data_IF_412621606133
#
_entry.id   IF_412621606133
#
_cell.length_a   1.000
_cell.length_b   1.000
_cell.length_c   1.000
_cell.angle_alpha   90.00
_cell.angle_beta   90.00
_cell.angle_gamma   90.00
#
_symmetry.space_group_name_H-M   'P 1'
#
loop_
_entity.id
_entity.type
_entity.pdbx_description
1 polymer ?
#
# COMPACT_ATOMS: atom_id res chain seq x y z
N UNK A 1 28.87 29.72 27.26
CA UNK A 1 30.32 30.04 26.16
C UNK A 1 29.63 31.65 25.53
N UNK A 2 29.78 32.32 25.75
CA UNK A 2 29.67 33.52 24.60
C UNK A 2 30.58 33.78 23.59
N UNK A 3 30.23 34.01 22.60
CA UNK A 3 31.43 34.55 22.02
C UNK A 3 30.85 35.63 20.93
N UNK A 4 31.68 36.85 21.79
CA UNK A 4 31.21 38.39 20.63
C UNK A 4 31.86 38.12 19.27
N UNK A 5 31.34 39.10 18.84
CA UNK A 5 31.98 39.12 17.04
C UNK A 5 32.45 40.97 17.29
N UNK A 6 33.38 40.79 17.35
CA UNK A 6 34.04 42.34 16.73
C UNK A 6 34.10 42.68 15.47
N UNK A 7 33.66 43.89 14.94
CA UNK A 7 33.50 44.35 13.62
C UNK A 7 34.75 44.53 12.84
N UNK A 8 35.45 44.21 12.09
CA UNK A 8 36.28 44.00 11.37
C UNK A 8 35.74 44.45 10.18
N UNK A 9 36.22 45.84 9.43
CA UNK A 9 35.90 46.50 8.68
C UNK A 9 36.21 46.16 7.07
N UNK A 10 35.56 46.43 6.20
CA UNK A 10 35.60 46.14 4.46
C UNK A 10 36.15 45.29 3.91
N UNK A 11 35.23 44.37 3.41
CA UNK A 11 34.97 43.96 2.00
C UNK A 11 33.67 43.49 1.50
N UNK A 12 32.79 44.30 0.53
CA UNK A 12 31.20 43.71 -0.19
C UNK A 12 32.00 42.52 -0.86
N UNK A 13 31.96 41.25 -0.58
CA UNK A 13 31.97 40.10 -0.92
C UNK A 13 30.86 39.82 -0.57
N UNK A 14 29.57 40.18 -1.08
CA UNK A 14 28.58 39.09 -0.88
C UNK A 14 27.87 37.96 -1.23
N UNK A 15 28.55 37.27 -0.47
CA UNK A 15 28.78 35.50 -0.05
C UNK A 15 26.79 35.98 0.65
N UNK A 16 26.39 35.73 -0.33
CA UNK A 16 24.48 35.08 0.07
C UNK A 16 25.05 33.57 0.55
N UNK A 17 25.28 33.46 2.36
CA UNK A 17 25.37 32.88 2.94
C UNK A 17 23.45 32.30 2.90
N UNK A 18 22.77 31.71 2.42
CA UNK A 18 21.62 30.69 2.15
C UNK A 18 21.78 29.85 3.49
N UNK A 19 21.34 30.66 4.29
CA UNK A 19 20.83 29.86 5.52
C UNK A 19 20.01 28.64 4.92
N UNK A 20 19.86 27.32 4.97
CA UNK A 20 18.96 26.59 4.23
C UNK A 20 18.26 26.55 5.21
N UNK A 21 16.99 26.91 4.65
CA UNK A 21 15.93 26.99 5.79
C UNK A 21 15.49 25.51 6.90
N UNK A 22 15.29 25.47 8.24
CA UNK A 22 15.92 24.30 9.09
C UNK A 22 15.33 23.59 8.92
N UNK A 23 15.55 22.11 8.68
CA UNK A 23 14.89 20.86 7.86
C UNK A 23 13.66 21.32 8.59
N UNK A 24 12.77 21.10 8.04
CA UNK A 24 11.17 20.71 8.71
C UNK A 24 11.25 19.92 9.24
N UNK A 25 10.81 20.33 10.68
CA UNK A 25 10.53 19.55 11.75
C UNK A 25 9.66 19.66 12.61
N UNK A 26 8.85 18.59 12.49
CA UNK A 26 7.51 18.09 13.16
C UNK A 26 7.61 18.16 15.10
N UNK A 27 6.75 19.53 15.42
CA UNK A 27 6.55 19.66 16.70
C UNK A 27 5.83 18.05 17.81
N UNK A 28 6.40 18.19 18.27
CA UNK A 28 5.72 16.90 19.40
C UNK A 28 4.44 16.64 19.65
N UNK A 29 3.71 18.00 19.55
CA UNK A 29 2.26 17.88 19.52
C UNK A 29 1.47 17.43 18.05
N UNK A 30 2.48 18.10 16.82
CA UNK A 30 2.42 17.39 15.39
C UNK A 30 2.27 15.88 15.24
N UNK A 31 3.58 15.21 15.69
CA UNK A 31 3.82 14.04 15.99
C UNK A 31 2.89 12.92 16.61
N UNK A 32 1.89 13.98 17.46
CA UNK A 32 0.64 12.98 18.37
C UNK A 32 -0.30 13.03 17.30
N UNK A 33 -0.64 13.76 16.43
CA UNK A 33 -1.58 13.44 15.09
C UNK A 33 -0.90 12.63 14.51
N UNK A 34 0.08 12.30 14.21
CA UNK A 34 0.58 11.49 13.26
C UNK A 34 0.26 9.76 14.26
N UNK A 35 0.94 9.99 15.29
CA UNK A 35 0.76 8.85 16.07
C UNK A 35 -0.73 8.14 16.40
N UNK A 36 -1.71 9.00 16.26
CA UNK A 36 -3.20 8.67 16.18
C UNK A 36 -3.75 8.33 14.94
N UNK A 37 -3.10 9.11 13.47
CA UNK A 37 -3.16 8.65 12.64
C UNK A 37 -2.40 7.40 11.74
N UNK A 38 -1.64 7.05 12.43
CA UNK A 38 -0.82 5.98 11.87
C UNK A 38 -0.32 4.84 13.34
N UNK A 39 -1.13 4.66 13.66
CA UNK A 39 -1.19 4.14 15.16
C UNK A 39 -0.43 2.26 14.39
N UNK A 40 0.75 2.13 15.49
CA UNK A 40 1.62 1.05 14.99
C UNK A 40 2.87 1.30 14.23
N UNK A 41 3.00 2.19 14.24
CA UNK A 41 4.14 2.76 13.31
C UNK A 41 6.00 2.35 14.37
N UNK A 42 7.15 1.81 14.01
CA UNK A 42 8.15 1.94 14.35
C UNK A 42 8.47 3.60 15.15
N UNK A 43 9.28 3.01 16.45
CA UNK A 43 9.87 4.83 16.67
C UNK A 43 11.09 4.94 15.72
N UNK A 44 11.65 4.28 14.68
CA UNK A 44 12.63 4.50 13.82
C UNK A 44 11.54 5.04 12.77
N UNK A 45 10.76 4.49 12.07
CA UNK A 45 9.80 5.63 11.20
C UNK A 45 9.17 6.71 11.73
N UNK A 46 8.81 6.91 12.62
CA UNK A 46 8.21 8.12 13.44
C UNK A 46 9.69 9.23 13.66
N UNK A 47 10.84 8.61 13.94
CA UNK A 47 11.99 9.65 13.65
C UNK A 47 12.26 10.13 12.48
N UNK A 48 11.93 9.44 11.79
CA UNK A 48 12.19 9.75 10.06
C UNK A 48 11.44 10.71 9.09
N UNK A 49 10.15 10.63 9.93
CA UNK A 49 8.99 11.62 9.72
C UNK A 49 9.01 12.82 10.12
N UNK A 50 9.54 13.16 12.16
CA UNK A 50 9.36 13.81 12.41
C UNK A 50 10.81 14.69 12.12
N UNK A 51 11.67 14.25 11.30
CA UNK A 51 12.95 15.22 10.96
C UNK A 51 13.04 15.39 9.16
N UNK A 52 11.98 14.64 8.41
CA UNK A 52 12.33 14.30 7.09
C UNK A 52 10.64 15.14 6.33
N UNK A 53 9.73 14.44 6.96
CA UNK A 53 8.22 15.57 6.59
C UNK A 53 7.49 13.61 6.03
N UNK A 54 6.53 13.88 5.85
CA UNK A 54 5.91 12.68 5.91
C UNK A 54 6.34 12.10 4.09
N UNK A 55 7.55 12.50 3.33
CA UNK A 55 7.74 12.05 2.25
C UNK A 55 9.41 11.41 2.51
N UNK A 56 9.45 11.42 4.08
CA UNK A 56 10.94 10.64 4.81
C UNK A 56 10.29 9.21 5.62
N UNK A 57 8.78 8.49 5.11
CA UNK A 57 8.64 7.56 5.22
C UNK A 57 8.32 6.99 4.00
N UNK A 58 9.34 5.47 4.20
CA UNK A 58 9.28 4.50 3.70
C UNK A 58 7.11 4.33 2.89
N UNK A 59 7.71 3.81 1.76
CA UNK A 59 6.10 3.61 1.00
C UNK A 59 5.81 1.77 1.62
N UNK A 60 6.65 1.21 1.35
CA UNK A 60 6.73 -0.28 2.48
C UNK A 60 6.59 -0.47 3.70
N UNK A 61 5.21 -1.01 3.93
CA UNK A 61 4.77 -1.10 5.20
C UNK A 61 5.26 -2.12 6.12
N UNK A 62 6.32 -2.84 5.63
CA UNK A 62 6.95 -3.93 6.56
C UNK A 62 8.26 -3.18 6.45
N UNK A 63 8.74 -1.79 6.32
CA UNK A 63 9.84 -0.92 7.01
C UNK A 63 9.71 -0.34 7.85
N UNK A 64 8.04 0.27 8.09
CA UNK A 64 7.64 0.87 9.28
C UNK A 64 6.35 0.42 9.85
N UNK A 65 5.95 -0.93 10.03
CA UNK A 65 5.04 -1.48 11.10
C UNK A 65 5.57 -2.91 11.20
N UNK A 66 5.09 -3.27 12.65
CA UNK A 66 5.66 -4.62 13.22
C UNK A 66 4.44 -5.52 12.68
N UNK A 67 5.33 -6.53 11.60
CA UNK A 67 4.34 -7.46 10.95
C UNK A 67 4.62 -9.23 11.70
N UNK A 68 3.39 -9.91 11.15
CA UNK A 68 3.62 -11.25 11.34
C UNK A 68 4.43 -12.17 10.85
N UNK A 69 5.00 -13.40 11.19
CA UNK A 69 5.60 -14.05 10.65
C UNK A 69 4.74 -14.20 9.14
N UNK A 70 6.01 -14.78 8.26
CA UNK A 70 5.35 -15.23 6.76
C UNK A 70 4.39 -16.39 7.54
N UNK A 71 3.14 -16.77 6.33
CA UNK A 71 2.03 -17.64 6.18
C UNK A 71 1.36 -17.61 4.90
N UNK A 72 0.76 -18.53 4.95
CA UNK A 72 0.48 -18.81 3.56
C UNK A 72 -1.10 -18.30 3.77
N UNK A 73 -1.87 -17.41 2.95
CA UNK A 73 -3.09 -16.98 2.29
C UNK A 73 -3.43 -17.94 1.35
N UNK A 74 -4.64 -17.50 1.87
CA UNK A 74 -5.74 -17.72 0.05
C UNK A 74 -6.93 -17.15 0.08
N UNK A 75 -7.54 -16.89 -0.62
CA UNK A 75 -8.69 -15.99 -1.03
C UNK A 75 -8.91 -15.29 -2.52
N UNK A 76 -9.42 -14.04 -1.91
CA UNK A 76 -9.78 -13.56 -3.26
C UNK A 76 -9.21 -12.07 -3.34
N UNK A 77 -8.95 -11.45 -4.07
CA UNK A 77 -8.10 -10.57 -4.13
C UNK A 77 -8.89 -9.44 -5.44
N UNK A 78 -8.87 -8.34 -4.58
CA UNK A 78 -9.55 -6.97 -5.75
C UNK A 78 -8.60 -6.17 -6.24
N UNK A 79 -8.17 -6.19 -7.60
CA UNK A 79 -6.99 -5.18 -8.19
C UNK A 79 -7.80 -4.10 -8.22
N UNK A 80 -7.60 -2.71 -7.81
CA UNK A 80 -7.60 -1.71 -8.60
C UNK A 80 -7.17 -0.44 -7.91
N UNK A 81 -7.14 0.32 -8.76
CA UNK A 81 -6.21 1.55 -8.59
C UNK A 81 -6.52 1.94 -7.23
N UNK A 82 -7.67 2.35 -6.71
CA UNK A 82 -8.10 3.01 -5.26
C UNK A 82 -8.22 1.73 -4.06
N UNK A 83 -8.31 0.31 -4.47
CA UNK A 83 -9.08 -0.42 -3.49
C UNK A 83 -8.22 -1.69 -3.87
N UNK A 84 -7.20 -2.24 -3.41
CA UNK A 84 -5.93 -3.07 -3.49
C UNK A 84 -7.04 -4.38 -2.28
N UNK A 85 -7.91 -4.56 -2.09
CA UNK A 85 -8.15 -5.62 -1.11
C UNK A 85 -8.53 -6.93 -1.29
N UNK A 86 -7.72 -7.65 -0.19
CA UNK A 86 -8.00 -8.31 0.16
C UNK A 86 -8.70 -9.63 1.21
N UNK A 87 -9.93 -10.65 0.40
CA UNK A 87 -10.73 -11.19 1.35
C UNK A 87 -10.32 -12.99 1.63
N UNK A 88 -10.16 -13.24 2.91
CA UNK A 88 -9.23 -14.15 3.27
C UNK A 88 -10.54 -15.60 3.07
N UNK A 89 -10.20 -16.81 2.43
CA UNK A 89 -11.03 -17.92 2.17
C UNK A 89 -11.41 -17.93 3.39
N UNK A 90 -13.10 -18.65 3.70
CA UNK A 90 -14.20 -18.95 2.78
C UNK A 90 -14.63 -17.46 2.03
N UNK A 91 -14.06 -16.38 1.45
CA UNK A 91 -14.69 -15.65 0.86
C UNK A 91 -15.21 -16.01 -0.78
N UNK A 92 -16.31 -15.80 -0.72
CA UNK A 92 -17.65 -15.68 -1.90
C UNK A 92 -17.54 -14.45 -2.78
N UNK A 93 -17.10 -13.40 -2.20
CA UNK A 93 -17.41 -11.48 -2.24
C UNK A 93 -16.17 -11.07 -1.79
N UNK A 94 -15.47 -10.16 -2.63
CA UNK A 94 -15.20 -9.47 -2.14
C UNK A 94 -14.76 -8.19 -2.38
N UNK A 95 -15.91 -6.88 -1.79
CA UNK A 95 -15.59 -5.42 -1.83
C UNK A 95 -15.99 -4.88 -0.74
N UNK A 96 -15.46 -3.64 -0.77
CA UNK A 96 -15.43 -2.61 0.20
C UNK A 96 -17.52 -2.23 0.54
N UNK A 97 -17.70 -2.73 1.38
CA UNK A 97 -19.13 -2.77 1.59
C UNK A 97 -19.28 -1.03 2.15
N UNK A 98 -19.89 -0.10 1.49
CA UNK A 98 -19.81 1.53 2.25
C UNK A 98 -20.80 1.60 3.24
N UNK A 99 -22.00 0.21 3.05
CA UNK A 99 -23.09 0.73 4.15
C UNK A 99 -23.21 -0.09 5.08
N UNK A 100 -22.15 -0.93 5.40
CA UNK A 100 -21.76 -1.67 6.34
C UNK A 100 -21.17 -1.21 7.26
N UNK A 101 -21.98 -0.74 8.48
CA UNK A 101 -21.52 -0.38 9.92
C UNK A 101 -20.44 0.33 10.53
N UNK A 102 -19.79 1.31 11.14
CA UNK A 102 -18.73 2.29 10.33
C UNK A 102 -17.47 1.69 10.03
N UNK A 103 -16.92 1.73 9.07
CA UNK A 103 -15.52 1.13 8.64
C UNK A 103 -15.73 0.48 8.20
N UNK A 104 -15.95 -0.45 6.77
CA UNK A 104 -15.54 -1.54 6.16
C UNK A 104 -14.31 -2.04 6.75
N UNK A 105 -14.50 -3.04 7.28
CA UNK A 105 -13.11 -3.96 7.64
C UNK A 105 -12.66 -4.91 6.82
N UNK A 106 -11.97 -4.36 5.79
CA UNK A 106 -11.23 -5.03 4.75
C UNK A 106 -9.81 -4.44 4.86
N UNK A 107 -9.03 -5.91 4.40
CA UNK A 107 -7.69 -6.01 4.22
C UNK A 107 -6.95 -5.32 2.93
N UNK A 108 -5.80 -4.44 3.51
CA UNK A 108 -5.05 -3.81 2.19
C UNK A 108 -4.13 -5.46 2.02
N UNK A 109 -3.99 -4.94 0.85
CA UNK A 109 -2.26 -6.02 -0.09
C UNK A 109 -1.96 -5.43 -0.72
N UNK A 110 -0.36 -5.65 -0.25
CA UNK A 110 0.80 -4.75 -0.79
C UNK A 110 1.95 -6.41 -1.31
N UNK A 111 2.65 -5.97 -2.65
CA UNK A 111 3.10 -6.37 -2.69
C UNK A 111 4.71 -6.18 -2.87
N UNK A 112 5.78 -6.53 -2.75
CA UNK A 112 7.01 -6.64 -2.07
C UNK A 112 7.78 -6.48 -3.45
N UNK A 113 8.74 -5.24 -3.77
CA UNK A 113 9.66 -5.75 -4.48
C UNK A 113 10.50 -6.60 -4.89
N UNK A 114 11.11 -7.04 -5.63
CA UNK A 114 9.90 -6.93 -7.10
C UNK A 114 9.21 -7.46 -7.10
N UNK A 115 8.04 -6.86 -7.61
CA UNK A 115 6.53 -7.13 -7.61
C UNK A 115 6.60 -8.63 -8.73
N UNK A 116 5.60 -9.69 -8.52
CA UNK A 116 5.48 -10.58 -9.15
C UNK A 116 4.89 -10.71 -10.16
N UNK A 117 5.47 -11.12 -11.45
CA UNK A 117 5.55 -10.92 -12.93
C UNK A 117 3.60 -11.17 -13.28
N UNK A 118 3.28 -12.30 -12.45
CA UNK A 118 1.59 -12.37 -13.08
C UNK A 118 0.97 -11.27 -12.47
N UNK A 119 1.28 -10.79 -11.11
CA UNK A 119 0.76 -9.49 -10.37
C UNK A 119 0.72 -8.37 -11.21
N UNK A 120 2.18 -8.22 -11.69
CA UNK A 120 2.29 -6.63 -12.45
C UNK A 120 1.64 -6.82 -13.37
N UNK A 121 1.34 -7.62 -14.45
CA UNK A 121 0.27 -7.96 -15.30
C UNK A 121 -0.86 -7.72 -15.41
N UNK A 122 -1.51 -8.03 -13.81
CA UNK A 122 -3.13 -8.45 -13.55
C UNK A 122 -3.19 -6.73 -14.03
N UNK A 123 -4.39 -7.15 -14.87
CA UNK A 123 -5.33 -5.91 -15.05
C UNK A 123 -6.21 -5.96 -13.73
N UNK A 124 -7.32 -4.32 -13.30
CA UNK A 124 -8.01 -4.42 -12.82
C UNK A 124 -9.14 -5.59 -12.40
N UNK A 125 -9.83 -5.90 -11.46
CA UNK A 125 -10.50 -7.41 -11.55
C UNK A 125 -10.56 -7.88 -10.56
N UNK A 126 -11.11 -9.01 -10.19
CA UNK A 126 -11.68 -9.95 -9.30
C UNK A 126 -10.38 -11.59 -9.41
N UNK A 127 -9.56 -11.43 -8.55
CA UNK A 127 -8.41 -12.84 -8.73
C UNK A 127 -8.60 -13.59 -7.84
N UNK A 128 -8.71 -15.12 -7.70
CA UNK A 128 -8.31 -15.82 -6.70
C UNK A 128 -7.07 -15.85 -6.13
N UNK A 129 -6.39 -15.70 -5.12
CA UNK A 129 -4.97 -15.50 -5.38
C UNK A 129 -4.20 -16.26 -4.07
N UNK A 130 -3.03 -17.04 -3.70
CA UNK A 130 -2.34 -17.82 -3.29
C UNK A 130 -1.40 -17.34 -2.89
N UNK A 131 -0.71 -16.84 -1.89
CA UNK A 131 0.37 -16.73 -1.46
C UNK A 131 1.46 -16.68 0.13
N UNK A 132 2.51 -16.79 -0.13
CA UNK A 132 2.64 -16.47 1.24
C UNK A 132 2.90 -14.85 1.78
N UNK A 133 2.67 -14.40 3.11
CA UNK A 133 2.96 -13.09 3.33
C UNK A 133 3.03 -12.71 4.74
N UNK A 134 2.81 -11.19 5.31
CA UNK A 134 2.70 -11.25 6.81
C UNK A 134 1.90 -9.89 6.79
N UNK A 135 0.83 -10.35 7.67
CA UNK A 135 -0.25 -9.25 8.48
C UNK A 135 0.81 -7.82 9.57
N UNK A 136 0.69 -6.90 9.42
CA UNK A 136 0.50 -6.24 10.30
C UNK A 136 -0.81 -6.68 11.30
N UNK A 137 0.31 -6.45 13.38
CA UNK A 137 0.16 -7.05 14.06
C UNK A 137 -0.91 -5.79 14.81
N UNK A 138 -0.85 -4.90 14.65
CA UNK A 138 -1.40 -3.76 14.98
C UNK A 138 -2.66 -2.76 14.26
N UNK A 139 -3.87 -3.05 14.48
CA UNK A 139 -4.76 -2.90 13.76
C UNK A 139 -5.04 -1.38 13.62
N UNK A 140 -4.54 -0.57 12.68
CA UNK A 140 -4.68 0.49 12.02
C UNK A 140 -5.11 1.43 10.66
N UNK A 141 -5.21 2.27 9.93
CA UNK A 141 -5.32 3.21 9.21
C UNK A 141 -3.87 2.58 7.21
N UNK A 142 -4.59 1.73 7.16
CA UNK A 142 -3.64 1.18 5.79
C UNK A 142 -4.35 1.32 4.52
N UNK A 143 -3.45 1.41 4.02
CA UNK A 143 -3.73 1.58 1.82
C UNK A 143 -3.86 3.51 1.73
N UNK A 144 -4.08 3.66 0.20
CA UNK A 144 -4.61 5.00 -0.37
C UNK A 144 -4.94 6.24 0.72
N UNK A 145 -6.11 5.80 1.50
CA UNK A 145 -6.84 6.47 2.49
C UNK A 145 -6.81 5.59 3.79
N UNK A 146 -6.21 4.79 4.19
CA UNK A 146 -6.16 4.84 5.59
C UNK A 146 -7.37 3.73 6.18
N UNK A 147 -8.13 3.60 5.10
CA UNK A 147 -9.28 2.75 5.29
C UNK A 147 -9.15 1.09 5.85
N UNK A 148 -8.33 0.81 5.34
CA UNK A 148 -7.94 -0.82 5.57
C UNK A 148 -7.69 -1.01 7.20
N UNK A 149 -8.40 -1.71 8.12
CA UNK A 149 -7.43 -2.23 9.38
C UNK A 149 -6.07 -2.62 9.43
N UNK A 150 -6.35 -3.45 8.44
CA UNK A 150 -4.17 -3.85 8.22
C UNK A 150 -3.88 -4.19 6.86
N UNK A 151 -2.93 -4.54 6.86
CA UNK A 151 -1.94 -4.66 5.43
C UNK A 151 -1.85 -5.90 5.76
N UNK A 152 -1.41 -6.43 4.49
CA UNK A 152 -0.68 -7.91 4.35
C UNK A 152 0.38 -7.26 2.98
N UNK A 153 1.89 -7.48 3.82
CA UNK A 153 2.83 -7.49 2.59
C UNK A 153 2.91 -8.77 2.35
N UNK A 154 2.83 -9.06 0.73
CA UNK A 154 3.25 -10.02 -0.03
C UNK A 154 4.41 -10.47 -0.46
N UNK A 155 4.84 -11.32 0.32
CA UNK A 155 6.48 -11.70 -0.21
C UNK A 155 6.19 -12.81 -1.21
N UNK A 156 5.85 -13.57 -1.39
CA UNK A 156 5.68 -14.62 -2.98
C UNK A 156 4.18 -14.97 -3.14
N UNK A 157 3.83 -14.83 -4.48
CA UNK A 157 2.81 -15.48 -4.99
C UNK A 157 3.21 -16.84 -5.39
N UNK A 158 1.83 -17.56 -4.84
CA UNK A 158 1.99 -19.33 -5.55
C UNK A 158 1.07 -19.35 -6.65
N UNK A 159 -0.22 -18.80 -6.71
CA UNK A 159 -1.21 -18.77 -7.50
C UNK A 159 -2.19 -17.75 -7.62
N UNK A 160 -2.09 -17.16 -9.04
CA UNK A 160 -3.02 -16.19 -9.22
C UNK A 160 -4.42 -16.45 -10.53
N UNK A 161 -5.36 -16.32 -10.58
CA UNK A 161 -6.04 -16.59 -11.23
C UNK A 161 -7.77 -15.66 -11.67
N UNK A 162 -7.66 -15.12 -13.11
CA UNK A 162 -8.81 -14.05 -12.86
C UNK A 162 -10.55 -14.46 -12.45
N UNK A 163 -10.89 -14.63 -11.77
CA UNK A 163 -12.55 -14.63 -11.64
C UNK A 163 -13.41 -14.10 -12.30
N UNK A 164 -13.25 -13.06 -12.69
CA UNK A 164 -14.50 -11.97 -13.40
C UNK A 164 -14.23 -11.70 -15.12
N UNK A 165 -13.13 -12.91 -15.48
CA UNK A 165 -13.67 -13.03 -17.05
C UNK A 165 -14.81 -13.48 -17.51
N UNK A 166 -15.35 -12.37 -18.88
CA UNK A 166 -16.23 -13.39 -19.50
C UNK A 166 -16.62 -14.47 -20.16
N UNK A 167 -17.42 -15.42 -19.73
CA UNK A 167 -17.06 -16.74 -20.30
C UNK A 167 -16.32 -16.63 -22.04
N UNK A 168 -15.19 -16.91 -22.38
CA UNK A 168 -15.08 -16.82 -24.00
C UNK A 168 -15.97 -17.47 -24.54
N UNK A 169 -16.49 -16.69 -25.11
CA UNK A 169 -17.20 -17.33 -26.64
C UNK A 169 -16.84 -17.62 -27.25
N UNK A 170 -17.48 -19.32 -27.30
CA UNK A 170 -16.88 -20.31 -28.19
C UNK A 170 -16.95 -19.69 -29.38
N UNK A 171 -16.11 -20.18 -30.14
CA UNK A 171 -16.30 -19.44 -31.57
C UNK A 171 -17.32 -21.05 -31.90
N UNK A 172 -18.96 -20.13 -32.55
CA UNK A 172 -19.70 -21.32 -33.11
C UNK A 172 -19.22 -21.58 -34.14
N UNK A 173 -18.84 -22.84 -34.16
CA UNK A 173 -18.64 -23.83 -35.25
C UNK A 173 -19.98 -23.98 -35.88
N UNK A 174 -19.81 -23.68 -37.32
CA UNK A 174 -20.57 -23.14 -38.27
C UNK A 174 -21.25 -24.55 -38.80
N UNK A 175 -21.74 -24.94 -37.86
CA UNK A 175 -22.60 -26.35 -38.88
C UNK A 175 -23.63 -25.79 -39.76
N UNK A 176 -23.26 -25.75 -40.60
CA UNK A 176 -24.68 -25.74 -41.74
C UNK A 176 -24.39 -27.30 -42.13
N UNK A 177 -24.67 -28.07 -42.11
CA UNK A 177 -25.29 -29.28 -42.48
C UNK A 177 -26.14 -29.44 -43.84
N UNK A 178 -25.08 -29.35 -44.34
CA UNK A 178 -25.37 -29.80 -46.00
C UNK A 178 -26.26 -30.96 -46.07
N UNK A 179 -27.60 -30.79 -46.29
CA UNK A 179 -28.58 -31.93 -46.24
C UNK A 179 -29.15 -31.41 -47.95
N UNK A 180 -28.84 -32.47 -48.66
CA UNK A 180 -29.14 -32.71 -49.81
C UNK A 180 -30.62 -32.57 -49.82
N UNK A 181 -31.60 -31.87 -51.21
CA UNK A 181 -33.38 -32.62 -51.27
C UNK A 181 -32.84 -31.99 -52.75
N UNK A 182 -33.13 -32.74 -53.72
CA UNK A 182 -33.81 -32.72 -55.28
C UNK A 182 -32.66 -31.91 -56.14
#
# INVERSE_FOLDING_TARGET
MSRRCLPLIALPVLFLAGCDPPAKRYSDAEMNFFDAALPGMTPECRNKMQFGGIGAMPQDTDECYKTSLPRRWQGLWRNSFESHVFCETPATRCQIEPDADPQPVYTWIEFKDPIDPRVKQAAEGLYRIDFIGRRTVIPGNYGHFGLARHAIVVDRVLFIDRQDRPATSEPTSDRRTINQVQ
#
